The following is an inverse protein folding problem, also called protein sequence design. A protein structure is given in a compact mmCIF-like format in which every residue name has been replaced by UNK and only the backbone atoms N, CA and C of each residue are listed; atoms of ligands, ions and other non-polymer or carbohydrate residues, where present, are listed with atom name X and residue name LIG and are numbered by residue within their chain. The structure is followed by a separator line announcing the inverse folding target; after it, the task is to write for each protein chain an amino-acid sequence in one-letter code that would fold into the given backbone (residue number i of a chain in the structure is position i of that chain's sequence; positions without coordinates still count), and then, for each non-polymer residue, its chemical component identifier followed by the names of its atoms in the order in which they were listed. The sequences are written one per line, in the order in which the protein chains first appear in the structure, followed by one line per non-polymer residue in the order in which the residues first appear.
data_IF_069292994196
#
_entry.id   IF_069292994196
#
_cell.length_a   1.000
_cell.length_b   1.000
_cell.length_c   1.000
_cell.angle_alpha   90.00
_cell.angle_beta   90.00
_cell.angle_gamma   90.00
#
_symmetry.space_group_name_H-M   'P 1'
#
loop_
_entity.id
_entity.type
_entity.pdbx_description
1 polymer ?
#
# COMPACT_ATOMS: atom_id res chain seq x y z
N UNK A 1 10.61 5.73 -23.43
CA UNK A 1 9.11 5.78 -23.75
C UNK A 1 8.81 5.99 -22.32
N UNK A 2 8.13 6.94 -21.99
CA UNK A 2 7.96 7.40 -20.67
C UNK A 2 6.32 7.14 -19.76
N UNK A 3 6.75 6.66 -18.58
CA UNK A 3 5.38 6.41 -18.21
C UNK A 3 5.31 7.06 -17.14
N UNK A 4 3.91 7.20 -16.70
CA UNK A 4 3.39 8.50 -16.17
C UNK A 4 1.66 8.13 -15.25
N UNK A 5 2.61 7.73 -13.63
CA UNK A 5 1.24 7.21 -13.00
C UNK A 5 0.60 8.67 -12.32
N UNK A 6 -0.44 8.93 -12.38
CA UNK A 6 -1.47 9.97 -11.64
C UNK A 6 -2.60 9.28 -11.05
N UNK A 7 -2.81 10.00 -10.29
CA UNK A 7 -3.75 9.77 -9.11
C UNK A 7 -4.81 11.53 -8.38
N UNK A 8 -5.43 11.14 -8.91
CA UNK A 8 -6.45 12.35 -8.30
C UNK A 8 -7.64 11.99 -7.10
N UNK A 9 -7.08 13.09 -5.72
CA UNK A 9 -8.06 13.04 -4.65
C UNK A 9 -8.96 14.29 -4.26
N UNK A 10 -10.15 13.56 -4.42
CA UNK A 10 -11.42 15.05 -4.03
C UNK A 10 -11.72 14.07 -2.51
N UNK A 11 -12.18 16.06 -1.67
CA UNK A 11 -12.88 15.74 -0.61
C UNK A 11 -13.99 16.65 -0.72
N UNK A 12 -15.14 16.31 -0.87
CA UNK A 12 -16.53 16.77 0.00
C UNK A 12 -17.02 17.67 1.12
N UNK A 13 -15.49 17.96 1.86
CA UNK A 13 -15.76 18.44 3.13
C UNK A 13 -16.25 17.44 4.23
N UNK A 14 -15.82 16.25 4.36
CA UNK A 14 -15.91 15.31 4.85
C UNK A 14 -14.64 14.85 5.31
N UNK A 15 -14.88 13.71 6.21
CA UNK A 15 -13.29 12.97 6.46
C UNK A 15 -13.11 12.06 5.14
N UNK A 16 -14.06 11.35 4.64
CA UNK A 16 -13.95 10.72 3.10
C UNK A 16 -13.12 11.62 1.83
N UNK A 17 -12.16 10.60 1.36
CA UNK A 17 -11.37 11.15 0.02
C UNK A 17 -11.70 9.93 -0.61
N UNK A 18 -12.02 10.58 -1.64
CA UNK A 18 -12.42 9.73 -3.29
C UNK A 18 -11.43 9.69 -3.93
N UNK A 19 -10.22 8.30 -4.00
CA UNK A 19 -8.83 8.38 -4.53
C UNK A 19 -9.55 7.59 -6.38
N UNK A 20 -8.75 8.21 -7.13
CA UNK A 20 -9.18 8.04 -8.74
C UNK A 20 -7.77 7.88 -9.23
N UNK A 21 -7.52 6.59 -9.50
CA UNK A 21 -6.34 6.01 -10.38
C UNK A 21 -6.87 6.13 -12.05
N UNK A 22 -5.96 5.21 -12.57
CA UNK A 22 -6.11 5.23 -13.97
C UNK A 22 -7.53 4.60 -14.38
N UNK A 23 -7.28 3.34 -13.72
CA UNK A 23 -8.25 2.35 -13.82
C UNK A 23 -9.67 1.72 -12.49
N UNK A 24 -9.07 2.60 -11.55
CA UNK A 24 -10.00 2.36 -10.10
C UNK A 24 -10.35 3.46 -9.51
N UNK A 25 -11.25 3.38 -8.82
CA UNK A 25 -11.59 4.19 -7.45
C UNK A 25 -11.85 3.90 -5.82
N UNK A 26 -11.26 4.26 -5.14
CA UNK A 26 -11.55 3.51 -3.55
C UNK A 26 -11.91 4.77 -2.83
N UNK A 27 -11.88 4.57 -1.64
CA UNK A 27 -12.23 5.08 -0.24
C UNK A 27 -11.40 5.13 0.68
N UNK A 28 -10.99 6.73 0.96
CA UNK A 28 -9.78 6.48 2.14
C UNK A 28 -10.55 7.61 3.20
N UNK A 29 -10.66 7.28 4.60
CA UNK A 29 -11.49 7.86 5.09
C UNK A 29 -10.71 7.70 6.72
N UNK A 30 -10.33 8.50 7.01
CA UNK A 30 -10.01 8.79 8.80
C UNK A 30 -11.00 7.82 9.71
N UNK A 31 -12.07 8.13 9.80
CA UNK A 31 -13.22 7.77 10.22
C UNK A 31 -13.98 6.54 10.12
N UNK A 32 -13.11 5.44 9.14
CA UNK A 32 -14.09 4.47 9.45
C UNK A 32 -14.64 3.64 8.28
N UNK A 33 -14.82 4.29 7.62
CA UNK A 33 -15.65 3.87 6.20
C UNK A 33 -14.59 3.38 5.04
N UNK A 34 -13.19 3.38 5.33
CA UNK A 34 -12.41 2.76 4.20
C UNK A 34 -10.90 3.28 4.70
N UNK A 35 -9.72 2.44 3.80
CA UNK A 35 -8.66 2.88 4.64
C UNK A 35 -8.23 4.39 5.23
N UNK A 36 -7.41 4.16 6.38
CA UNK A 36 -6.72 5.36 6.53
C UNK A 36 -5.38 5.80 5.81
N UNK A 37 -5.23 7.12 5.52
CA UNK A 37 -3.83 7.11 4.79
C UNK A 37 -2.65 6.33 5.66
N UNK A 38 -2.41 6.76 6.70
CA UNK A 38 -0.92 6.06 7.04
C UNK A 38 -0.76 4.21 6.11
N UNK A 39 -2.29 3.20 6.84
CA UNK A 39 -2.30 2.14 6.24
C UNK A 39 -2.12 1.92 4.41
N UNK A 40 -2.97 3.11 4.15
CA UNK A 40 -2.83 3.07 2.65
C UNK A 40 -1.33 2.88 2.06
N UNK A 41 -0.39 3.72 2.57
CA UNK A 41 1.00 3.96 2.54
C UNK A 41 1.87 2.81 2.57
N UNK A 42 1.45 1.87 4.08
CA UNK A 42 2.09 0.62 4.24
C UNK A 42 1.42 -0.55 3.00
N UNK A 43 0.29 -0.61 3.10
CA UNK A 43 -0.60 -1.36 1.77
C UNK A 43 0.05 -1.15 0.66
N UNK A 44 0.61 0.27 -0.11
CA UNK A 44 1.23 0.12 -1.13
C UNK A 44 3.13 -0.59 -1.18
N UNK A 45 3.39 0.16 0.23
CA UNK A 45 4.42 -0.98 0.43
C UNK A 45 4.63 -2.06 0.34
N UNK A 46 3.70 -2.25 0.93
CA UNK A 46 3.80 -4.09 1.13
C UNK A 46 3.57 -4.76 -0.06
N UNK A 47 2.58 -4.20 -1.14
CA UNK A 47 1.87 -5.28 -2.17
C UNK A 47 3.63 -4.58 -3.10
N UNK A 48 4.32 -3.49 -3.08
CA UNK A 48 5.14 -3.56 -4.00
C UNK A 48 6.05 -4.52 -3.80
N UNK A 49 6.73 -4.71 -2.83
CA UNK A 49 7.05 -5.66 -2.29
C UNK A 49 6.66 -6.91 -2.39
N UNK A 50 5.19 -7.36 -2.56
CA UNK A 50 4.73 -8.62 -2.92
C UNK A 50 5.12 -8.75 -4.70
N UNK A 51 4.49 -7.83 -5.29
CA UNK A 51 4.97 -8.46 -6.48
C UNK A 51 6.41 -8.57 -6.95
N UNK A 52 7.55 -7.79 -6.24
CA UNK A 52 8.68 -8.46 -6.55
C UNK A 52 8.81 -9.80 -6.38
N UNK A 53 8.13 -10.50 -5.56
CA UNK A 53 8.58 -11.85 -4.81
C UNK A 53 8.11 -12.86 -5.79
N UNK A 54 6.76 -12.46 -6.02
CA UNK A 54 5.73 -13.06 -7.21
C UNK A 54 6.65 -12.98 -8.70
N UNK A 55 7.27 -12.20 -9.03
CA UNK A 55 7.62 -12.21 -10.22
C UNK A 55 9.16 -12.89 -9.67
N UNK A 56 9.65 -12.46 -8.39
CA UNK A 56 11.11 -13.45 -8.64
C UNK A 56 11.10 -15.42 -8.53
N UNK A 57 9.57 -15.63 -8.20
CA UNK A 57 9.45 -16.87 -7.78
C UNK A 57 9.07 -17.34 -9.31
N UNK A 58 8.23 -16.55 -10.12
CA UNK A 58 7.92 -17.29 -11.16
C UNK A 58 8.96 -17.16 -12.34
N UNK A 59 9.79 -15.78 -12.35
CA UNK A 59 10.84 -16.01 -13.04
C UNK A 59 12.12 -17.36 -12.35
N UNK A 60 12.17 -17.78 -11.40
CA UNK A 60 12.86 -18.94 -10.99
C UNK A 60 12.92 -20.12 -10.58
N UNK A 61 11.28 -20.40 -11.61
CA UNK A 61 10.59 -21.55 -11.06
C UNK A 61 10.62 -22.37 -9.92
N UNK A 62 10.19 -21.28 -8.87
CA UNK A 62 10.46 -21.55 -7.74
C UNK A 62 8.42 -21.30 -7.28
N UNK A 63 8.46 -22.59 -6.67
CA UNK A 63 6.76 -22.65 -6.19
C UNK A 63 6.85 -22.32 -5.00
N UNK A 64 5.75 -20.81 -4.84
CA UNK A 64 5.80 -20.55 -3.28
C UNK A 64 3.91 -20.44 -3.37
N UNK A 65 3.11 -21.35 -3.25
CA UNK A 65 1.90 -20.74 -3.27
C UNK A 65 0.72 -19.69 -2.39
N UNK A 66 1.62 -19.42 -1.62
CA UNK A 66 1.15 -18.15 -1.18
C UNK A 66 2.30 -17.61 -0.30
N UNK A 67 2.54 -16.41 0.17
CA UNK A 67 3.04 -15.45 1.15
C UNK A 67 2.48 -14.35 1.50
N UNK A 68 2.59 -14.01 2.98
CA UNK A 68 1.78 -13.03 4.01
C UNK A 68 3.31 -11.99 3.93
N UNK A 69 3.47 -10.27 3.59
CA UNK A 69 3.87 -9.62 3.71
C UNK A 69 3.16 -8.54 5.24
N UNK A 70 4.29 -8.53 5.91
CA UNK A 70 3.32 -7.66 7.42
C UNK A 70 4.50 -6.55 6.97
N UNK A 71 3.99 -5.41 6.90
CA UNK A 71 4.56 -3.92 6.96
C UNK A 71 3.77 -2.95 8.37
N UNK A 72 4.97 -2.54 9.31
CA UNK A 72 4.05 -1.82 10.57
C UNK A 72 5.24 -0.61 10.32
N UNK A 73 4.60 0.69 10.66
CA UNK A 73 5.01 1.58 10.90
C UNK A 73 4.84 2.75 12.23
N UNK A 74 5.78 3.09 12.68
CA UNK A 74 5.12 4.35 13.61
C UNK A 74 5.50 5.35 13.32
N UNK A 75 4.51 6.42 13.24
CA UNK A 75 3.73 7.78 12.39
C UNK A 75 4.29 8.76 13.95
N UNK A 76 5.10 9.26 13.05
CA UNK A 76 5.62 10.63 13.64
C UNK A 76 4.73 11.69 14.27
N UNK A 77 4.56 11.81 15.57
CA UNK A 77 3.79 12.42 16.11
C UNK A 77 3.50 13.99 15.66
N UNK A 78 4.69 14.46 14.91
CA UNK A 78 5.17 15.80 14.37
C UNK A 78 4.86 16.32 13.17
N UNK A 79 4.78 14.98 12.42
CA UNK A 79 3.74 15.00 11.28
C UNK A 79 3.15 14.05 10.87
N UNK A 80 1.71 14.26 9.62
CA UNK A 80 0.76 13.36 9.22
C UNK A 80 1.47 12.25 8.61
N UNK A 81 2.24 12.58 7.52
CA UNK A 81 2.83 12.00 6.52
C UNK A 81 4.25 11.65 6.89
N UNK A 82 5.02 11.66 7.64
CA UNK A 82 5.98 11.07 8.26
C UNK A 82 5.92 9.62 9.38
N UNK A 83 6.61 8.85 9.05
CA UNK A 83 6.94 7.78 9.51
C UNK A 83 8.26 7.94 10.43
N UNK A 84 8.41 7.24 11.92
CA UNK A 84 9.69 6.96 12.34
C UNK A 84 9.96 6.19 12.27
N UNK A 85 9.48 5.01 11.37
CA UNK A 85 10.58 3.57 11.21
C UNK A 85 9.46 2.94 10.43
N UNK A 86 9.51 2.25 10.31
CA UNK A 86 9.01 1.06 9.02
C UNK A 86 9.53 -0.52 9.30
N UNK A 87 8.58 -1.36 9.64
CA UNK A 87 9.21 -2.43 9.86
C UNK A 87 8.59 -3.51 8.86
N UNK A 88 9.43 -4.41 7.85
CA UNK A 88 8.71 -5.56 6.78
C UNK A 88 8.92 -6.62 7.17
N UNK A 89 8.06 -7.41 7.15
CA UNK A 89 8.55 -8.95 7.23
C UNK A 89 7.25 -10.10 6.53
N UNK A 90 8.35 -10.98 5.88
CA UNK A 90 7.86 -11.84 5.04
C UNK A 90 7.77 -13.09 5.67
N UNK A 91 6.97 -13.72 5.45
CA UNK A 91 6.27 -15.06 5.55
C UNK A 91 6.15 -16.27 4.18
N UNK A 92 7.29 -16.66 4.05
CA UNK A 92 6.95 -17.99 3.05
C UNK A 92 6.24 -19.00 3.17
N UNK A 93 4.92 -18.92 1.96
CA UNK A 93 4.77 -21.05 2.80
C UNK A 93 5.03 -21.56 1.04
N UNK A 94 5.58 -22.66 1.45
CA UNK A 94 5.94 -23.53 0.53
C UNK A 94 5.22 -24.63 0.66
#
# INVERSE_FOLDING_TARGET
MKYMYRVEIKNHGSSKFMVKTKDYEFIIDTKGEGSTPPDTLLASLGSCIGVYLRKYAEGSKIVLPEFTVTVEGDLSQESLVSFKLINVSVDLKK
#
